data_IF_674224664971
#
_entry.id   IF_674224664971
#
_cell.length_a   1.000
_cell.length_b   1.000
_cell.length_c   1.000
_cell.angle_alpha   90.00
_cell.angle_beta   90.00
_cell.angle_gamma   90.00
#
_symmetry.space_group_name_H-M   'P 1'
#
loop_
_entity.id
_entity.type
_entity.pdbx_description
1 polymer ?
#
# COMPACT_ATOMS: atom_id res chain seq x y z
N UNK A 1 28.27 -2.05 -24.31
CA UNK A 1 27.31 -0.67 -23.64
C UNK A 1 27.97 -1.18 -22.48
N UNK A 2 27.94 -0.51 -21.33
CA UNK A 2 28.06 -0.76 -19.70
C UNK A 2 27.40 -0.68 -18.87
N UNK A 3 27.03 -1.73 -18.27
CA UNK A 3 26.47 -1.45 -16.88
C UNK A 3 27.21 -1.08 -15.27
N UNK A 4 26.72 -0.61 -14.53
CA UNK A 4 26.83 -1.00 -13.14
C UNK A 4 26.74 -2.18 -12.56
N UNK A 5 25.49 -2.70 -12.39
CA UNK A 5 25.60 -4.23 -11.95
C UNK A 5 24.36 -5.25 -13.13
N UNK A 6 25.21 -6.24 -13.24
CA UNK A 6 23.94 -7.20 -13.89
C UNK A 6 23.73 -8.68 -12.81
N UNK A 7 22.58 -9.07 -12.95
CA UNK A 7 22.27 -10.11 -12.22
C UNK A 7 21.79 -11.53 -13.69
N UNK A 8 22.73 -12.32 -13.53
CA UNK A 8 23.05 -13.27 -14.63
C UNK A 8 22.18 -14.47 -14.22
N UNK A 9 21.81 -15.50 -15.48
CA UNK A 9 21.42 -16.82 -14.83
C UNK A 9 20.36 -16.57 -14.00
N UNK A 10 19.45 -16.27 -14.42
CA UNK A 10 17.88 -15.77 -13.61
C UNK A 10 16.75 -16.60 -13.91
N UNK A 11 15.31 -16.47 -13.70
CA UNK A 11 14.37 -16.96 -14.12
C UNK A 11 13.23 -15.54 -13.45
N UNK A 12 12.64 -14.75 -14.20
CA UNK A 12 12.08 -13.45 -14.32
C UNK A 12 10.41 -13.68 -14.16
N UNK A 13 10.34 -13.08 -13.41
CA UNK A 13 8.68 -12.53 -13.29
C UNK A 13 8.88 -11.22 -13.62
N UNK A 14 8.44 -10.69 -14.73
CA UNK A 14 8.81 -9.22 -15.75
C UNK A 14 7.70 -8.37 -14.51
N UNK A 15 6.61 -8.63 -14.92
CA UNK A 15 5.07 -8.55 -14.87
C UNK A 15 5.35 -7.26 -16.29
N UNK A 16 5.67 -7.14 -17.21
CA UNK A 16 5.84 -5.85 -18.13
C UNK A 16 4.60 -6.07 -18.90
N UNK A 17 3.56 -5.17 -19.44
CA UNK A 17 2.50 -5.59 -20.35
C UNK A 17 3.11 -6.11 -21.34
N UNK A 18 1.47 -6.63 -22.08
CA UNK A 18 1.76 -7.62 -23.61
C UNK A 18 2.56 -8.90 -23.16
N UNK A 19 2.92 -8.73 -22.02
CA UNK A 19 3.36 -10.60 -21.48
C UNK A 19 1.80 -11.49 -20.71
N UNK A 20 1.25 -12.79 -21.56
CA UNK A 20 1.05 -13.62 -20.21
C UNK A 20 1.14 -13.66 -18.77
N UNK A 21 0.61 -13.44 -17.90
CA UNK A 21 1.04 -13.68 -16.53
C UNK A 21 1.75 -13.13 -15.77
N UNK A 22 2.29 -13.58 -15.28
CA UNK A 22 3.62 -13.05 -14.51
C UNK A 22 4.25 -12.31 -16.14
N UNK A 23 4.91 -12.45 -17.06
CA UNK A 23 5.42 -12.31 -17.83
C UNK A 23 6.79 -12.95 -17.57
N UNK A 24 6.82 -14.72 -17.91
CA UNK A 24 8.05 -15.25 -17.37
C UNK A 24 8.99 -15.20 -18.30
N UNK A 25 10.40 -15.38 -18.06
CA UNK A 25 12.04 -15.53 -18.71
C UNK A 25 12.23 -16.35 -17.97
N UNK A 26 12.57 -17.38 -18.40
CA UNK A 26 13.33 -18.47 -17.98
C UNK A 26 14.90 -18.50 -17.89
N UNK A 27 15.52 -17.91 -18.65
CA UNK A 27 16.71 -17.64 -19.11
C UNK A 27 16.97 -16.01 -19.02
N UNK A 28 16.81 -15.81 -17.87
CA UNK A 28 16.95 -14.49 -18.15
C UNK A 28 18.17 -13.72 -16.93
N UNK A 29 18.11 -12.22 -17.56
CA UNK A 29 19.39 -11.16 -16.93
C UNK A 29 18.50 -10.05 -16.33
N UNK A 30 18.46 -9.08 -15.88
CA UNK A 30 18.60 -7.83 -15.35
C UNK A 30 19.65 -7.21 -15.11
N UNK A 31 20.04 -5.87 -15.73
CA UNK A 31 21.50 -5.20 -15.88
C UNK A 31 20.28 -3.74 -15.43
N UNK A 32 21.30 -3.62 -14.22
CA UNK A 32 20.98 -1.55 -13.84
C UNK A 32 22.05 -0.77 -14.16
N UNK A 33 21.94 0.47 -14.29
CA UNK A 33 23.03 1.62 -15.10
C UNK A 33 22.25 3.00 -14.00
N UNK A 34 22.62 3.59 -13.60
CA UNK A 34 22.54 4.95 -12.64
C UNK A 34 20.94 4.70 -12.15
N UNK A 35 20.90 3.87 -11.11
CA UNK A 35 20.24 3.21 -10.50
C UNK A 35 18.70 2.46 -11.09
N UNK A 36 18.79 2.67 -12.28
CA UNK A 36 17.64 1.93 -13.32
C UNK A 36 17.91 0.92 -14.09
N UNK A 37 16.67 -0.09 -14.47
CA UNK A 37 16.54 -1.18 -15.34
C UNK A 37 17.36 -0.68 -16.49
N UNK A 38 18.38 -1.25 -17.16
CA UNK A 38 18.85 -0.75 -18.60
C UNK A 38 18.89 -2.02 -19.50
N UNK A 39 18.61 -2.92 -18.67
CA UNK A 39 18.03 -4.22 -19.99
C UNK A 39 17.20 -5.44 -18.55
N UNK A 40 15.99 -5.75 -18.67
CA UNK A 40 15.15 -7.25 -18.28
C UNK A 40 14.63 -8.13 -19.42
N UNK A 41 15.31 -9.05 -19.36
CA UNK A 41 14.80 -10.04 -20.60
C UNK A 41 15.60 -11.17 -20.99
N UNK A 42 15.20 -12.03 -21.92
CA UNK A 42 16.49 -13.13 -22.18
C UNK A 42 17.66 -13.10 -22.07
N UNK A 43 18.67 -13.45 -21.54
CA UNK A 43 19.80 -13.56 -21.69
C UNK A 43 20.75 -13.23 -22.97
N UNK A 44 19.85 -14.00 -23.89
CA UNK A 44 20.38 -14.08 -25.24
C UNK A 44 20.02 -13.28 -25.77
N UNK A 45 19.25 -12.48 -25.47
CA UNK A 45 18.80 -10.72 -26.34
C UNK A 45 19.48 -9.25 -25.90
N UNK A 46 20.92 -9.86 -24.40
CA UNK A 46 21.94 -8.94 -24.48
C UNK A 46 22.53 -8.09 -25.37
N UNK A 47 22.83 -7.08 -25.45
CA UNK A 47 23.10 -6.02 -26.50
C UNK A 47 25.01 -6.88 -26.53
N UNK A 48 25.50 -6.84 -27.65
CA UNK A 48 26.68 -7.66 -27.80
C UNK A 48 27.70 -6.66 -27.64
N UNK A 49 28.75 -7.23 -26.87
CA UNK A 49 30.04 -6.49 -26.12
C UNK A 49 29.76 -5.81 -25.30
N UNK A 50 28.79 -5.98 -24.31
CA UNK A 50 27.85 -6.18 -23.19
C UNK A 50 29.73 -6.08 -22.26
N UNK A 51 29.46 -5.07 -21.20
CA UNK A 51 30.13 -5.03 -19.86
C UNK A 51 29.80 -4.67 -18.64
N UNK A 52 29.84 -5.35 -17.33
CA UNK A 52 29.48 -4.42 -16.05
C UNK A 52 30.61 -4.24 -15.52
N UNK A 53 30.94 -3.77 -14.08
CA UNK A 53 31.51 -3.79 -13.14
C UNK A 53 31.00 -4.49 -12.25
N UNK A 54 29.94 -5.01 -11.74
CA UNK A 54 29.61 -6.15 -10.91
C UNK A 54 28.77 -7.36 -11.38
N UNK A 55 29.41 -8.48 -11.71
CA UNK A 55 28.21 -9.77 -11.73
C UNK A 55 27.81 -10.57 -10.99
N UNK A 56 26.80 -10.87 -11.09
CA UNK A 56 25.69 -11.86 -9.28
C UNK A 56 25.36 -12.67 -10.10
N UNK A 57 25.83 -14.01 -10.51
CA UNK A 57 25.59 -15.23 -10.71
C UNK A 57 24.24 -15.61 -9.93
N UNK A 58 22.90 -15.79 -9.96
CA UNK A 58 21.74 -16.20 -9.28
C UNK A 58 21.34 -17.54 -9.19
N UNK A 59 21.95 -18.20 -10.07
CA UNK A 59 21.72 -19.74 -10.32
C UNK A 59 20.48 -20.22 -10.43
N UNK A 60 19.63 -19.72 -11.39
CA UNK A 60 18.15 -19.93 -11.37
C UNK A 60 17.48 -19.44 -10.72
N UNK A 61 17.85 -18.47 -9.71
CA UNK A 61 16.76 -17.63 -8.77
C UNK A 61 15.55 -16.93 -9.53
N UNK A 62 14.71 -16.87 -8.67
CA UNK A 62 13.74 -16.00 -9.35
C UNK A 62 13.96 -14.60 -9.21
N UNK A 63 14.06 -13.26 -10.15
CA UNK A 63 14.01 -11.74 -9.95
C UNK A 63 12.31 -11.63 -10.18
N UNK A 64 12.05 -10.85 -9.34
CA UNK A 64 10.92 -9.82 -9.41
C UNK A 64 10.92 -8.62 -9.11
N UNK A 65 9.78 -7.56 -9.45
CA UNK A 65 10.01 -6.20 -8.78
C UNK A 65 10.07 -6.67 -7.78
N UNK A 66 10.38 -5.29 -6.99
CA UNK A 66 10.52 -5.09 -6.08
C UNK A 66 9.21 -4.92 -5.01
N UNK A 67 8.70 -5.75 -3.82
CA UNK A 67 7.22 -5.14 -3.50
C UNK A 67 7.00 -4.29 -3.43
N UNK A 68 5.83 -3.97 -3.14
CA UNK A 68 5.10 -2.40 -3.28
C UNK A 68 3.77 -2.31 -2.29
N UNK A 69 3.95 -2.18 -0.94
CA UNK A 69 2.78 -2.03 -0.04
C UNK A 69 1.95 -0.79 -0.08
N UNK A 70 0.79 -0.56 -0.80
CA UNK A 70 0.32 1.07 -1.58
C UNK A 70 -0.62 1.33 -0.33
N UNK A 71 -1.03 0.67 0.78
CA UNK A 71 -1.42 0.75 2.05
C UNK A 71 -1.36 0.71 3.30
N UNK A 72 -0.49 1.41 4.00
CA UNK A 72 -0.13 1.42 5.63
C UNK A 72 -1.10 2.54 6.22
N UNK A 73 -1.13 2.65 7.38
CA UNK A 73 -1.03 3.84 8.65
C UNK A 73 0.26 3.29 9.54
N UNK A 74 1.21 3.18 8.81
CA UNK A 74 2.70 2.75 9.62
C UNK A 74 3.14 3.55 10.85
N UNK A 75 3.10 4.95 10.46
CA UNK A 75 3.20 5.79 11.89
C UNK A 75 2.03 6.03 12.51
N UNK A 76 2.15 5.80 13.83
CA UNK A 76 1.55 5.99 15.01
C UNK A 76 2.45 5.75 16.34
N UNK A 77 2.02 5.97 17.51
CA UNK A 77 2.37 5.67 18.80
C UNK A 77 1.50 4.81 19.87
N UNK A 78 1.92 3.85 20.43
CA UNK A 78 0.92 3.29 21.46
C UNK A 78 0.53 1.73 20.49
N UNK A 79 0.02 0.87 21.03
CA UNK A 79 -0.41 -0.28 20.83
C UNK A 79 -1.88 -0.38 21.68
N UNK A 80 -2.43 -1.84 20.55
CA UNK A 80 -3.51 -2.08 21.13
C UNK A 80 -3.93 -3.56 21.13
N UNK A 81 -2.68 -3.99 22.05
CA UNK A 81 -2.62 -5.57 22.38
C UNK A 81 -3.74 -5.61 23.20
N UNK A 82 -3.51 -4.45 24.66
CA UNK A 82 -4.59 -5.02 25.51
C UNK A 82 -6.45 -5.06 25.31
N UNK A 83 -6.72 -4.05 24.25
CA UNK A 83 -7.88 -4.15 23.66
C UNK A 83 -8.32 -5.38 22.87
N UNK A 84 -7.02 -5.59 22.54
CA UNK A 84 -7.29 -7.48 21.80
C UNK A 84 -7.57 -8.56 22.66
N UNK A 85 -7.19 -8.20 24.12
CA UNK A 85 -7.35 -9.47 24.98
C UNK A 85 -8.50 -8.65 25.77
N UNK A 86 -9.04 -7.69 25.35
CA UNK A 86 -10.65 -6.81 25.89
C UNK A 86 -11.11 -8.37 25.24
N UNK A 87 -11.76 -7.77 24.10
CA UNK A 87 -12.25 -8.37 23.04
C UNK A 87 -12.14 -9.89 23.32
N UNK A 88 -11.20 -10.58 23.17
CA UNK A 88 -10.94 -12.09 23.33
C UNK A 88 -12.14 -12.35 24.63
N UNK A 89 -11.85 -11.82 25.90
CA UNK A 89 -12.55 -12.21 26.96
C UNK A 89 -13.82 -11.30 26.81
N UNK A 90 -14.31 -11.27 25.72
CA UNK A 90 -15.81 -10.55 25.46
C UNK A 90 -16.28 -9.44 25.44
N UNK A 91 -15.31 -8.49 25.72
CA UNK A 91 -15.85 -6.69 25.96
C UNK A 91 -16.36 -6.73 24.56
N UNK A 92 -17.76 -5.53 24.18
CA UNK A 92 -18.23 -5.14 23.27
C UNK A 92 -17.01 -4.23 22.82
N UNK A 93 -17.24 -4.27 21.62
CA UNK A 93 -16.76 -2.45 21.22
C UNK A 93 -16.93 -1.22 21.69
N UNK A 94 -18.54 -1.55 22.52
CA UNK A 94 -18.72 -0.28 23.35
C UNK A 94 -17.97 -0.65 24.96
N UNK A 95 -17.68 -0.96 25.42
CA UNK A 95 -16.75 -1.29 26.65
C UNK A 95 -15.34 -0.78 26.37
N UNK A 96 -15.08 -1.16 25.08
CA UNK A 96 -13.58 -0.71 24.77
C UNK A 96 -13.59 0.60 24.47
N UNK A 97 -14.55 1.12 23.76
CA UNK A 97 -14.91 2.77 23.25
C UNK A 97 -15.03 3.87 25.04
N UNK A 98 -15.92 2.66 25.72
CA UNK A 98 -16.27 3.91 26.93
C UNK A 98 -14.82 4.05 27.64
N UNK A 99 -14.15 2.68 27.80
CA UNK A 99 -12.45 2.66 28.31
C UNK A 99 -11.61 3.49 27.98
N UNK A 100 -11.70 4.67 26.80
CA UNK A 100 -11.27 5.42 26.10
C UNK A 100 -10.09 4.62 25.36
N UNK A 101 -10.64 3.30 24.84
CA UNK A 101 -9.56 2.53 23.84
C UNK A 101 -10.43 2.88 22.58
N UNK A 102 -10.03 1.97 21.45
CA UNK A 102 -10.20 2.52 19.84
C UNK A 102 -9.10 3.46 19.29
N UNK A 103 -9.69 4.01 18.13
CA UNK A 103 -8.92 5.19 17.45
C UNK A 103 -8.12 6.00 18.29
N UNK A 104 -9.41 6.78 19.19
CA UNK A 104 -8.94 7.36 20.17
C UNK A 104 -7.64 7.40 21.26
N UNK A 105 -7.49 6.19 21.44
CA UNK A 105 -6.69 5.37 22.46
C UNK A 105 -5.22 5.78 21.65
N UNK A 106 -5.17 5.47 19.91
CA UNK A 106 -3.90 5.85 18.85
C UNK A 106 -3.78 7.41 19.11
N UNK A 107 -5.26 7.84 18.72
CA UNK A 107 -4.60 10.06 18.72
C UNK A 107 -4.10 10.29 19.79
N UNK A 108 -4.84 9.67 20.83
CA UNK A 108 -3.92 10.12 22.47
C UNK A 108 -2.64 9.83 22.07
N UNK A 109 -2.25 8.55 22.13
CA UNK A 109 -0.88 8.23 22.29
C UNK A 109 -0.19 9.10 21.03
N UNK A 110 -0.16 9.11 19.46
CA UNK A 110 0.54 9.98 18.64
C UNK A 110 0.41 11.45 18.62
N UNK A 111 -0.38 12.10 19.51
CA UNK A 111 -0.27 13.19 19.58
C UNK A 111 0.65 13.81 20.82
N UNK A 112 0.54 12.59 21.79
CA UNK A 112 1.46 13.14 22.89
C UNK A 112 2.96 12.68 22.44
N UNK A 113 3.58 12.12 21.22
CA UNK A 113 4.41 11.45 20.59
C UNK A 113 5.48 12.83 20.17
N UNK A 114 6.60 12.65 19.99
CA UNK A 114 7.46 13.30 19.51
C UNK A 114 7.52 12.91 17.73
N UNK A 115 7.78 13.68 16.84
CA UNK A 115 8.58 13.19 15.42
C UNK A 115 9.37 12.44 15.58
N UNK A 116 10.42 12.05 16.33
CA UNK A 116 11.82 11.24 16.98
C UNK A 116 11.15 9.98 17.42
N UNK A 117 9.89 10.38 18.15
CA UNK A 117 9.07 9.33 18.80
C UNK A 117 8.33 8.15 17.50
N UNK A 118 7.61 9.16 17.16
CA UNK A 118 7.08 7.87 15.85
C UNK A 118 7.86 7.38 14.97
N UNK A 119 9.20 8.42 14.64
CA UNK A 119 10.22 7.90 13.41
C UNK A 119 10.76 6.09 14.53
N UNK A 120 11.13 6.44 15.67
CA UNK A 120 11.37 5.13 15.98
C UNK A 120 10.77 4.29 16.55
N UNK A 121 9.60 4.15 16.90
CA UNK A 121 8.47 3.07 16.78
C UNK A 121 7.72 2.70 15.54
N UNK A 122 8.40 3.61 14.18
CA UNK A 122 7.87 3.23 13.16
C UNK A 122 9.07 2.02 12.09
N UNK A 123 9.91 2.16 12.51
CA UNK A 123 11.42 1.54 12.17
C UNK A 123 10.98 -0.07 12.43
N UNK A 124 10.93 -0.62 13.27
CA UNK A 124 10.46 -1.93 13.51
C UNK A 124 9.61 -2.77 12.47
N UNK A 125 8.50 -2.15 12.02
CA UNK A 125 7.78 -2.38 11.19
C UNK A 125 8.44 -2.35 10.14
N UNK A 126 8.30 -1.26 9.81
CA UNK A 126 9.46 -1.01 8.07
C UNK A 126 10.13 -2.03 7.93
N UNK A 127 11.22 -2.31 9.07
CA UNK A 127 12.51 -3.47 8.79
C UNK A 127 11.74 -4.71 8.58
N UNK A 128 10.46 -4.92 9.02
CA UNK A 128 9.79 -6.29 8.95
C UNK A 128 9.40 -6.36 7.49
N UNK A 129 8.84 -5.07 6.62
CA UNK A 129 8.51 -4.96 5.32
C UNK A 129 9.60 -4.79 4.63
N UNK A 130 10.96 -4.49 4.83
CA UNK A 130 11.73 -4.46 4.33
C UNK A 130 12.58 -5.60 3.83
N UNK A 131 12.64 -6.54 5.02
CA UNK A 131 13.02 -7.74 5.16
C UNK A 131 12.22 -8.66 4.20
N UNK A 132 11.46 -8.86 3.59
CA UNK A 132 10.14 -9.20 3.07
C UNK A 132 10.26 -8.46 1.11
N UNK A 133 11.18 -8.14 1.22
CA UNK A 133 11.34 -7.00 -0.48
C UNK A 133 10.77 -6.17 -0.74
N UNK A 134 9.95 -5.64 0.38
CA UNK A 134 9.42 -4.18 0.03
C UNK A 134 10.68 -3.16 -0.68
N UNK A 135 10.36 -2.07 -1.80
CA UNK A 135 11.33 -1.67 -1.69
C UNK A 135 10.00 0.22 -1.74
N UNK A 136 9.03 -0.15 -2.26
CA UNK A 136 8.15 1.30 -1.77
C UNK A 136 7.11 1.40 -1.02
N UNK A 137 6.89 2.09 -0.15
CA UNK A 137 5.33 1.93 0.64
C UNK A 137 4.49 3.10 0.79
N UNK A 138 3.26 3.17 1.66
CA UNK A 138 2.35 4.49 1.33
C UNK A 138 2.52 3.86 2.50
N UNK A 139 2.56 5.17 3.48
CA UNK A 139 1.96 5.69 4.87
C UNK A 139 1.50 6.94 4.86
N UNK A 140 0.26 6.71 4.93
CA UNK A 140 -0.76 7.44 5.63
C UNK A 140 -0.73 8.50 7.14
N UNK A 141 -1.07 9.42 6.95
CA UNK A 141 -1.49 10.51 8.30
C UNK A 141 -2.58 9.63 8.98
N UNK A 142 -3.51 10.09 10.14
CA UNK A 142 -4.55 10.16 10.10
C UNK A 142 -4.77 9.90 11.36
N UNK A 143 -4.33 9.71 12.74
CA UNK A 143 -3.97 9.40 13.51
C UNK A 143 -3.56 11.01 14.68
N UNK A 144 -3.39 12.09 14.28
CA UNK A 144 -3.47 13.88 14.36
C UNK A 144 -4.88 13.50 14.77
N UNK A 145 -5.64 14.19 13.80
CA UNK A 145 -6.77 14.55 13.53
C UNK A 145 -7.10 16.09 14.08
N UNK A 146 -5.66 17.05 14.07
CA UNK A 146 -5.56 18.09 14.02
C UNK A 146 -4.02 18.28 12.95
N UNK A 147 -4.11 19.38 12.54
CA UNK A 147 -3.24 20.17 11.69
C UNK A 147 -1.87 19.93 12.33
N UNK A 148 -1.42 20.22 13.63
CA UNK A 148 0.20 20.10 14.04
C UNK A 148 0.52 18.85 14.09
N UNK A 149 -0.05 17.62 14.67
CA UNK A 149 -0.16 16.18 14.74
C UNK A 149 0.13 15.63 13.22
N UNK A 150 -1.04 15.62 12.19
CA UNK A 150 -1.28 14.92 10.92
C UNK A 150 0.15 15.31 10.20
N UNK A 151 0.65 16.87 10.37
CA UNK A 151 1.73 17.35 9.84
C UNK A 151 3.16 16.56 10.29
N UNK A 152 3.16 16.16 11.52
CA UNK A 152 3.65 15.54 12.40
C UNK A 152 4.52 14.44 11.71
N UNK A 153 3.09 13.69 11.67
CA UNK A 153 3.30 12.45 10.97
C UNK A 153 3.68 12.41 9.90
N UNK A 154 3.71 12.79 8.93
CA UNK A 154 3.53 12.74 7.57
C UNK A 154 5.26 13.36 7.37
N UNK A 155 5.98 14.30 7.98
CA UNK A 155 7.51 14.27 8.38
C UNK A 155 8.18 13.41 8.71
N UNK A 156 7.30 12.68 9.95
CA UNK A 156 8.12 11.44 10.46
C UNK A 156 7.68 10.65 9.23
N UNK A 157 6.79 10.03 8.54
CA UNK A 157 6.96 9.37 7.55
C UNK A 157 7.80 9.71 6.54
N UNK A 158 8.38 10.91 5.92
CA UNK A 158 8.73 11.37 5.01
C UNK A 158 10.57 10.84 5.64
N UNK A 159 10.83 11.04 7.02
CA UNK A 159 12.20 10.42 7.35
C UNK A 159 12.35 9.19 7.71
N UNK A 160 11.41 8.25 7.47
CA UNK A 160 12.15 6.77 7.16
C UNK A 160 12.35 6.28 6.21
N UNK A 161 12.24 7.26 5.13
CA UNK A 161 12.88 6.97 3.47
C UNK A 161 14.97 7.67 3.50
N UNK A 162 14.82 8.40 5.08
CA UNK A 162 16.21 8.73 5.13
C UNK A 162 17.26 7.61 6.22
N UNK A 163 16.30 7.30 7.27
CA UNK A 163 16.44 6.41 7.92
C UNK A 163 16.65 4.50 6.89
N UNK A 164 16.13 4.75 6.24
CA UNK A 164 16.15 3.35 5.17
C UNK A 164 16.33 3.41 3.55
N UNK A 165 16.79 2.49 3.19
CA UNK A 165 16.68 2.31 1.48
C UNK A 165 15.40 2.24 1.27
N UNK A 166 14.16 2.78 0.88
CA UNK A 166 12.96 2.60 0.32
C UNK A 166 12.57 4.11 0.03
N UNK A 167 11.23 4.00 -1.12
CA UNK A 167 11.07 5.13 -1.47
C UNK A 167 9.21 4.68 -0.62
N UNK A 168 9.53 5.93 0.03
CA UNK A 168 8.21 6.70 0.78
C UNK A 168 7.16 7.11 0.11
N UNK A 169 5.98 6.72 -0.15
CA UNK A 169 5.12 7.73 -0.69
C UNK A 169 4.05 8.19 0.67
N UNK A 170 3.73 9.42 0.42
CA UNK A 170 2.92 9.66 1.62
C UNK A 170 0.95 10.30 1.47
N UNK A 171 0.21 9.77 2.25
CA UNK A 171 -1.04 10.60 2.26
C UNK A 171 -1.22 10.66 3.39
N UNK A 172 -1.98 12.28 3.10
CA UNK A 172 -2.95 12.56 3.93
C UNK A 172 -3.82 12.06 4.11
N UNK A 173 -4.34 12.04 5.17
CA UNK A 173 -5.63 11.64 6.05
C UNK A 173 -6.60 12.19 7.01
N UNK A 174 -6.51 12.99 6.98
CA UNK A 174 -7.32 14.20 8.17
C UNK A 174 -9.11 13.98 7.86
N UNK A 175 -9.36 13.44 7.20
CA UNK A 175 -10.61 12.64 7.19
C UNK A 175 -10.61 11.28 7.69
N UNK A 176 -9.81 10.45 8.37
CA UNK A 176 -10.15 9.42 9.03
C UNK A 176 -11.21 8.91 10.18
N UNK A 177 -11.11 9.78 11.20
CA UNK A 177 -12.49 9.88 12.03
C UNK A 177 -12.30 11.29 12.42
N UNK A 178 -13.59 11.22 13.28
CA UNK A 178 -14.40 12.58 13.94
C UNK A 178 -12.97 12.45 15.27
N UNK A 179 -12.55 13.75 15.75
CA UNK A 179 -11.63 14.07 17.44
C UNK A 179 -12.92 14.21 17.83
N UNK A 180 -12.26 13.62 19.28
CA UNK A 180 -12.86 14.08 20.59
C UNK A 180 -13.69 15.57 20.82
N UNK A 181 -12.80 16.31 20.52
CA UNK A 181 -12.74 17.99 20.90
C UNK A 181 -14.03 18.56 19.52
N UNK A 182 -14.07 17.76 18.63
CA UNK A 182 -15.07 18.65 17.81
C UNK A 182 -16.26 18.24 17.90
N UNK A 183 -16.81 17.40 19.05
CA UNK A 183 -18.20 17.40 19.83
C UNK A 183 -19.24 17.04 19.45
N UNK A 184 -18.92 16.08 17.94
CA UNK A 184 -20.38 15.85 16.84
C UNK A 184 -20.40 16.58 15.73
N UNK A 185 -19.32 17.83 15.78
CA UNK A 185 -19.87 18.71 14.36
C UNK A 185 -18.98 18.18 13.41
N UNK A 186 -19.14 17.03 12.74
CA UNK A 186 -18.81 16.89 11.26
C UNK A 186 -18.72 18.25 10.47
N UNK A 187 -19.24 18.99 10.36
CA UNK A 187 -19.46 19.88 9.06
C UNK A 187 -17.79 20.98 9.61
N UNK A 188 -17.99 21.15 10.53
CA UNK A 188 -16.69 22.33 11.05
C UNK A 188 -15.58 21.45 10.69
N UNK A 189 -15.59 20.18 11.61
CA UNK A 189 -14.39 19.46 11.29
C UNK A 189 -13.81 19.07 10.15
N UNK A 190 -14.81 18.60 8.66
CA UNK A 190 -14.22 18.66 7.44
C UNK A 190 -13.96 20.15 7.11
N UNK A 191 -14.09 21.14 7.66
CA UNK A 191 -14.16 22.67 7.35
C UNK A 191 -12.14 22.72 7.40
N UNK A 192 -12.01 22.35 8.75
CA UNK A 192 -10.28 21.96 9.08
C UNK A 192 -9.70 20.95 8.62
N UNK A 193 -10.27 19.84 7.96
CA UNK A 193 -9.85 19.35 6.78
C UNK A 193 -9.27 19.88 5.89
N UNK A 194 -10.28 20.35 5.03
CA UNK A 194 -9.95 21.23 3.80
C UNK A 194 -8.91 22.17 3.97
N UNK A 195 -8.83 22.53 5.22
CA UNK A 195 -8.26 23.69 5.36
C UNK A 195 -6.60 23.38 5.69
N UNK A 196 -6.37 22.40 6.19
CA UNK A 196 -5.18 22.05 6.07
C UNK A 196 -4.15 21.05 5.10
N UNK A 197 -5.00 21.01 3.55
CA UNK A 197 -4.71 20.88 2.34
C UNK A 197 -3.54 21.53 2.00
N UNK A 198 -3.79 22.93 1.73
CA UNK A 198 -2.81 23.99 1.34
C UNK A 198 -1.71 23.69 1.82
N UNK A 199 -1.78 23.47 3.42
CA UNK A 199 -0.08 24.08 3.89
C UNK A 199 0.21 22.47 3.58
N UNK A 200 -0.23 21.52 3.35
CA UNK A 200 0.70 20.48 3.27
C UNK A 200 1.55 20.32 1.64
N UNK A 201 0.57 20.02 1.32
CA UNK A 201 0.92 20.54 -0.52
C UNK A 201 2.01 21.30 -0.55
N UNK A 202 1.99 22.87 -0.23
CA UNK A 202 3.35 23.41 -0.26
C UNK A 202 4.22 23.13 0.72
N UNK A 203 4.56 22.20 1.45
CA UNK A 203 5.63 22.09 1.84
C UNK A 203 6.00 20.79 1.87
N UNK A 204 5.27 19.84 0.72
CA UNK A 204 5.43 18.36 -0.15
C UNK A 204 5.07 17.94 0.87
N UNK A 205 4.39 17.52 1.91
CA UNK A 205 4.61 16.54 2.96
C UNK A 205 3.40 15.42 2.41
N UNK A 206 2.68 15.39 1.43
CA UNK A 206 1.87 14.31 1.33
C UNK A 206 2.14 14.33 -0.64
N UNK A 207 1.97 13.09 -1.27
CA UNK A 207 2.12 12.99 -2.47
C UNK A 207 -0.03 12.65 -2.81
N UNK A 208 -0.36 12.26 -2.12
CA UNK A 208 -2.09 12.65 -2.15
C UNK A 208 -2.94 12.75 -0.98
N UNK A 209 -4.01 12.97 -1.22
CA UNK A 209 -5.27 13.05 -0.11
C UNK A 209 -5.86 11.80 0.11
N UNK A 210 -6.53 11.06 0.94
CA UNK A 210 -6.84 10.29 1.67
C UNK A 210 -8.06 10.39 2.38
N UNK A 211 -9.50 9.59 2.47
CA UNK A 211 -10.56 9.93 3.08
C UNK A 211 -11.12 8.32 4.01
N UNK A 212 -12.07 8.47 4.66
CA UNK A 212 -12.82 6.86 5.24
C UNK A 212 -14.06 7.38 4.99
N UNK A 213 -14.99 7.39 3.78
CA UNK A 213 -16.31 7.43 3.71
C UNK A 213 -16.91 6.22 3.86
N UNK A 214 -17.64 6.15 5.27
CA UNK A 214 -18.41 4.96 6.05
C UNK A 214 -19.25 5.57 7.31
N UNK A 215 -20.13 5.00 7.02
CA UNK A 215 -21.61 5.14 8.27
C UNK A 215 -21.04 5.60 9.33
N UNK A 216 -19.95 5.01 9.77
CA UNK A 216 -19.49 5.52 11.02
C UNK A 216 -17.99 6.63 11.08
N UNK A 217 -18.18 7.24 10.14
CA UNK A 217 -16.94 8.18 9.65
C UNK A 217 -17.84 9.37 8.96
N UNK A 218 -17.24 9.20 7.68
CA UNK A 218 -17.49 10.85 6.77
C UNK A 218 -18.16 10.52 5.59
N UNK A 219 -19.03 11.27 5.31
CA UNK A 219 -20.79 11.15 4.03
C UNK A 219 -20.09 11.30 3.04
N UNK A 220 -20.27 10.67 1.71
CA UNK A 220 -20.33 10.66 0.04
C UNK A 220 -20.08 12.73 0.11
N UNK A 221 -20.87 13.27 0.66
CA UNK A 221 -20.33 14.74 0.23
C UNK A 221 -19.29 15.36 0.86
N UNK A 222 -19.40 15.02 2.34
CA UNK A 222 -18.23 15.94 3.39
C UNK A 222 -16.95 14.90 1.81
N UNK A 223 -16.72 13.54 2.29
CA UNK A 223 -15.65 13.10 1.16
C UNK A 223 -15.41 13.93 -0.07
N UNK A 224 -16.72 14.28 -0.51
CA UNK A 224 -16.30 15.28 -2.34
C UNK A 224 -15.62 16.56 -1.93
N UNK A 225 -15.97 16.72 -0.59
CA UNK A 225 -15.13 18.43 -0.24
C UNK A 225 -14.04 18.49 0.23
N UNK A 226 -13.47 17.08 0.89
CA UNK A 226 -12.14 17.01 1.14
C UNK A 226 -11.38 16.48 -0.27
N UNK A 227 -12.01 15.86 -1.48
CA UNK A 227 -11.48 15.77 -2.64
C UNK A 227 -11.46 17.25 -3.59
N UNK A 228 -12.37 17.94 -3.28
CA UNK A 228 -12.15 18.87 -4.10
C UNK A 228 -11.14 20.06 -3.55
N UNK A 229 -10.53 19.76 -2.19
CA UNK A 229 -9.47 21.22 -2.02
C UNK A 229 -8.78 20.09 -2.22
N UNK A 230 -7.95 18.79 -2.37
CA UNK A 230 -7.16 18.30 -2.56
C UNK A 230 -7.13 18.16 -4.04
N UNK A 231 -8.04 18.64 -5.23
CA UNK A 231 -7.59 18.37 -6.71
C UNK A 231 -7.18 19.53 -6.62
N UNK A 232 -7.60 21.24 -5.93
CA UNK A 232 -7.62 22.39 -6.03
C UNK A 232 -6.36 22.74 -5.66
N UNK A 233 -5.43 21.87 -4.19
CA UNK A 233 -4.32 21.61 -4.03
C UNK A 233 -3.31 20.98 -5.21
N UNK A 234 -3.80 20.65 -6.15
CA UNK A 234 -3.03 19.86 -7.29
C UNK A 234 -2.79 17.65 -6.38
N UNK A 235 -3.42 17.93 -5.55
CA UNK A 235 -3.18 15.77 -5.23
C UNK A 235 -3.93 15.39 -5.25
N UNK A 236 -3.22 14.17 -6.02
CA UNK A 236 -4.35 13.06 -6.43
C UNK A 236 -5.15 12.30 -4.93
N UNK A 237 -6.05 12.07 -5.31
CA UNK A 237 -6.80 11.21 -4.49
C UNK A 237 -7.48 10.05 -3.99
N UNK A 238 -7.32 9.10 -3.17
CA UNK A 238 -7.41 7.61 -2.71
C UNK A 238 -8.72 7.67 -1.81
N UNK A 239 -9.07 6.21 -1.64
CA UNK A 239 -10.42 6.79 -0.38
C UNK A 239 -10.70 4.86 -0.13
N UNK A 240 -10.85 5.14 1.44
CA UNK A 240 -11.47 3.81 2.34
C UNK A 240 -12.57 3.81 1.85
N UNK A 241 -13.25 2.72 1.63
CA UNK A 241 -14.88 3.05 0.67
C UNK A 241 -14.98 1.57 0.89
N UNK A 242 -16.54 2.06 1.22
CA UNK A 242 -17.37 0.80 1.23
C UNK A 242 -16.55 -0.40 1.86
N UNK A 243 -16.22 -0.50 3.64
CA UNK A 243 -15.74 -1.33 3.77
C UNK A 243 -16.87 -1.73 5.07
N UNK A 244 -17.43 -1.62 5.88
CA UNK A 244 -18.49 -1.66 6.43
C UNK A 244 -20.20 -1.55 5.97
N UNK A 245 -20.15 -0.86 5.14
CA UNK A 245 -21.63 -0.60 4.79
C UNK A 245 -21.37 -0.02 3.26
N UNK A 246 -22.65 -0.16 2.35
CA UNK A 246 -22.54 0.48 1.08
C UNK A 246 -22.58 2.11 1.15
N UNK A 247 -22.07 2.72 1.14
CA UNK A 247 -22.11 4.35 0.83
C UNK A 247 -21.71 4.63 -0.84
N UNK A 248 -21.66 3.74 -1.26
CA UNK A 248 -21.29 4.12 -2.92
C UNK A 248 -20.10 4.82 -3.14
N UNK A 249 -19.12 4.53 -1.95
CA UNK A 249 -17.88 5.19 -2.08
C UNK A 249 -16.94 4.86 -3.21
N UNK A 250 -16.81 3.53 -3.47
CA UNK A 250 -16.01 3.19 -4.78
C UNK A 250 -16.32 3.71 -6.00
N UNK A 251 -17.85 4.01 -6.00
CA UNK A 251 -18.51 4.82 -7.58
C UNK A 251 -17.83 6.30 -6.71
N UNK A 252 -17.96 6.90 -5.85
CA UNK A 252 -17.43 8.19 -5.77
C UNK A 252 -15.87 8.55 -5.81
N UNK A 253 -15.62 7.58 -5.76
CA UNK A 253 -13.63 7.70 -5.96
C UNK A 253 -13.24 7.77 -7.28
N UNK A 254 -14.15 6.98 -8.04
CA UNK A 254 -14.04 6.69 -9.43
C UNK A 254 -14.80 8.03 -10.00
N UNK A 255 -15.96 8.56 -9.78
CA UNK A 255 -15.97 10.11 -10.62
C UNK A 255 -15.09 11.43 -10.28
N UNK A 256 -14.69 10.78 -8.82
CA UNK A 256 -13.74 11.76 -8.91
C UNK A 256 -11.95 11.74 -9.45
N UNK A 257 -11.44 10.45 -10.34
CA UNK A 257 -10.52 9.94 -10.77
C UNK A 257 -9.62 9.51 -9.84
N UNK A 258 -9.96 9.39 -8.86
CA UNK A 258 -8.98 8.38 -7.44
C UNK A 258 -8.34 7.59 -8.22
N UNK A 259 -6.52 7.54 -7.26
CA UNK A 259 -5.76 6.60 -8.03
C UNK A 259 -6.69 4.88 -7.49
N UNK A 260 -6.71 4.74 -6.24
CA UNK A 260 -7.55 3.89 -5.54
C UNK A 260 -9.13 3.83 -4.98
N UNK A 261 -9.72 2.81 -4.86
CA UNK A 261 -10.42 2.92 -3.55
C UNK A 261 -10.38 1.70 -3.06
N UNK A 262 -10.28 1.60 -1.75
CA UNK A 262 -9.39 0.72 -0.63
C UNK A 262 -10.60 -0.25 -0.25
N UNK A 263 -10.48 -1.58 0.48
CA UNK A 263 -11.43 -2.42 1.16
C UNK A 263 -12.15 -2.91 0.21
N UNK A 264 -13.64 -2.34 -0.01
CA UNK A 264 -14.49 -2.66 -0.97
C UNK A 264 -15.16 -3.94 -0.58
N UNK A 265 -15.52 -4.05 0.47
CA UNK A 265 -16.06 -5.23 1.04
C UNK A 265 -17.70 -5.39 0.62
N UNK A 266 -18.33 -4.06 0.91
CA UNK A 266 -19.79 -4.13 0.33
C UNK A 266 -20.10 -3.17 -0.94
N UNK A 267 -19.07 -2.90 -2.12
CA UNK A 267 -19.52 -2.51 -3.15
C UNK A 267 -20.19 -3.45 -4.32
N UNK A 268 -21.07 -2.35 -4.79
CA UNK A 268 -22.03 -2.93 -5.64
C UNK A 268 -21.31 -3.29 -6.63
N UNK A 269 -22.15 -3.49 -8.26
CA UNK A 269 -21.96 -3.39 -9.30
C UNK A 269 -21.94 -1.76 -10.29
N UNK A 270 -22.59 -0.90 -9.66
CA UNK A 270 -22.69 0.59 -10.29
C UNK A 270 -20.79 0.47 -9.61
N UNK A 271 -20.10 0.77 -8.54
CA UNK A 271 -18.78 1.13 -8.00
C UNK A 271 -17.94 0.06 -9.12
N UNK A 272 -18.33 -1.01 -9.26
CA UNK A 272 -17.22 -1.82 -10.01
C UNK A 272 -16.99 -1.60 -11.34
N UNK A 273 -19.00 -0.69 -11.63
CA UNK A 273 -18.88 -0.22 -13.25
C UNK A 273 -17.69 0.77 -13.59
N UNK A 274 -18.37 2.03 -12.61
CA UNK A 274 -17.58 3.07 -12.56
C UNK A 274 -15.91 2.85 -12.40
N UNK A 275 -14.95 2.25 -11.16
CA UNK A 275 -14.17 2.13 -11.67
C UNK A 275 -13.76 1.33 -12.36
N UNK A 276 -14.15 0.22 -13.63
CA UNK A 276 -13.44 -0.02 -14.93
C UNK A 276 -13.22 0.90 -15.70
N UNK A 277 -14.09 2.24 -15.82
CA UNK A 277 -14.68 3.17 -16.65
C UNK A 277 -13.34 4.30 -16.01
N UNK A 278 -13.31 4.82 -15.27
CA UNK A 278 -11.95 5.58 -14.07
C UNK A 278 -10.94 4.86 -14.50
N UNK A 279 -10.61 3.45 -14.57
CA UNK A 279 -9.12 3.30 -14.01
C UNK A 279 -9.15 3.28 -12.82
N UNK A 280 -9.67 3.28 -12.12
CA UNK A 280 -9.18 3.48 -10.45
C UNK A 280 -9.09 1.93 -9.83
N UNK A 281 -7.91 1.68 -9.17
CA UNK A 281 -7.61 0.99 -8.69
C UNK A 281 -8.33 -0.19 -7.33
N UNK A 282 -8.44 -1.22 -7.00
CA UNK A 282 -9.07 -1.64 -6.11
C UNK A 282 -8.02 -2.51 -5.13
N UNK A 283 -8.25 -1.50 -3.94
CA UNK A 283 -7.47 -2.10 -3.22
C UNK A 283 -7.66 -2.95 -2.22
N UNK A 284 -7.50 -4.56 -2.07
CA UNK A 284 -8.67 -5.73 -1.11
C UNK A 284 -7.27 -5.42 -0.33
N UNK A 285 -7.38 -5.88 1.37
CA UNK A 285 -7.02 -5.50 2.55
C UNK A 285 -7.43 -6.52 3.48
N UNK A 286 -6.84 -7.74 3.08
CA UNK A 286 -7.29 -9.16 3.58
C UNK A 286 -6.94 -9.29 4.87
N UNK A 287 -5.94 -8.43 5.59
CA UNK A 287 -5.62 -8.20 6.92
C UNK A 287 -6.83 -7.77 8.10
N UNK A 288 -7.07 -6.52 7.46
CA UNK A 288 -8.83 -5.77 8.42
C UNK A 288 -9.99 -6.64 8.04
N UNK A 289 -9.82 -7.14 7.02
CA UNK A 289 -11.10 -8.49 7.01
C UNK A 289 -10.75 -9.47 8.03
N UNK A 290 -9.66 -10.17 8.05
CA UNK A 290 -9.47 -11.26 8.82
C UNK A 290 -9.71 -10.86 10.51
N UNK A 291 -9.27 -9.93 10.94
CA UNK A 291 -9.38 -9.54 12.17
C UNK A 291 -10.38 -8.78 12.37
N UNK A 292 -11.31 -7.78 11.75
CA UNK A 292 -12.48 -7.62 12.11
C UNK A 292 -13.24 -8.95 11.88
N UNK A 293 -12.94 -10.15 11.17
CA UNK A 293 -14.05 -11.30 11.20
C UNK A 293 -15.07 -10.92 10.48
N UNK A 294 -14.52 -10.30 9.52
CA UNK A 294 -15.83 -9.76 8.36
C UNK A 294 -16.25 -10.94 7.53
N UNK A 295 -17.34 -10.99 7.11
CA UNK A 295 -18.12 -12.31 6.40
C UNK A 295 -17.90 -11.77 4.89
N UNK A 296 -18.45 -10.46 4.68
CA UNK A 296 -18.94 -9.73 3.36
C UNK A 296 -17.07 -9.63 2.87
N UNK A 297 -17.39 -10.76 1.79
CA UNK A 297 -16.36 -10.47 1.00
C UNK A 297 -16.24 -9.57 -0.56
N UNK A 298 -15.00 -8.79 -0.32
CA UNK A 298 -14.76 -7.85 -1.91
C UNK A 298 -15.70 -8.84 -2.95
N UNK A 299 -16.17 -7.67 -3.81
CA UNK A 299 -16.88 -8.62 -4.87
C UNK A 299 -15.86 -8.87 -6.59
N UNK A 300 -14.65 -9.98 -5.78
CA UNK A 300 -13.73 -9.94 -6.73
C UNK A 300 -13.79 -10.72 -8.02
N UNK A 301 -14.97 -11.72 -8.30
CA UNK A 301 -15.59 -12.21 -9.53
C UNK A 301 -16.01 -10.53 -10.20
N UNK A 302 -16.47 -9.64 -10.09
CA UNK A 302 -17.33 -8.67 -10.60
C UNK A 302 -15.68 -7.90 -11.11
N UNK A 303 -15.03 -7.65 -9.83
CA UNK A 303 -13.71 -6.47 -10.51
C UNK A 303 -12.95 -7.64 -12.05
N UNK A 304 -13.04 -8.93 -11.70
CA UNK A 304 -12.02 -9.66 -12.34
C UNK A 304 -12.64 -9.48 -14.03
N UNK A 305 -13.83 -9.74 -13.39
CA UNK A 305 -14.87 -9.86 -14.83
C UNK A 305 -15.14 -8.52 -15.53
N UNK A 306 -14.60 -7.27 -15.16
CA UNK A 306 -14.53 -6.24 -15.39
C UNK A 306 -13.24 -5.36 -15.73
N UNK A 307 -12.42 -6.72 -15.42
CA UNK A 307 -10.76 -5.90 -15.67
C UNK A 307 -10.40 -4.85 -14.52
N UNK A 308 -11.02 -4.15 -13.86
CA UNK A 308 -10.70 -3.84 -12.94
C UNK A 308 -8.97 -4.11 -12.04
N UNK A 309 -8.41 -3.21 -12.15
CA UNK A 309 -6.75 -3.64 -11.54
C UNK A 309 -6.91 -4.27 -9.92
N UNK A 310 -6.78 -4.93 -9.61
CA UNK A 310 -6.69 -5.43 -8.07
C UNK A 310 -5.35 -5.45 -7.59
N UNK A 311 -5.17 -4.83 -6.51
CA UNK A 311 -4.16 -4.31 -5.83
C UNK A 311 -4.34 -5.02 -4.19
N UNK A 312 -3.15 -5.76 -3.60
CA UNK A 312 -3.39 -5.67 -2.11
C UNK A 312 -2.45 -5.32 -1.49
N UNK A 313 -2.54 -5.10 0.18
CA UNK A 313 -1.84 -4.27 0.92
C UNK A 313 -1.87 -4.70 2.10
N UNK A 314 -1.37 -4.49 2.86
CA UNK A 314 -1.00 -4.83 4.33
C UNK A 314 -2.17 -4.00 5.61
N UNK A 315 -2.21 -3.20 5.18
CA UNK A 315 -3.06 -1.93 6.03
C UNK A 315 -2.62 -1.94 7.28
N UNK A 316 -1.04 -2.08 7.54
CA UNK A 316 -0.72 -2.27 8.72
C UNK A 316 -1.01 -0.62 9.58
N UNK A 317 -1.67 -1.15 10.37
CA UNK A 317 -2.49 -0.35 11.98
C UNK A 317 -2.48 -1.03 13.02
N UNK A 318 -2.76 -0.57 13.57
CA UNK A 318 -2.89 -1.18 15.19
C UNK A 318 -3.78 -1.17 16.01
N UNK A 319 -5.07 -1.18 15.12
CA UNK A 319 -6.66 -1.11 15.62
C UNK A 319 -6.80 -2.49 14.63
N UNK A 320 -7.04 -2.78 13.42
CA UNK A 320 -7.88 -3.69 12.18
C UNK A 320 -6.57 -4.39 12.07
N UNK A 321 -5.69 -4.34 11.28
CA UNK A 321 -4.62 -5.04 10.54
C UNK A 321 -3.54 -4.93 11.19
N UNK A 322 -2.62 -5.44 12.60
CA UNK A 322 -1.40 -5.07 13.20
C UNK A 322 -0.62 -6.10 12.38
N UNK A 323 -0.27 -6.26 10.79
CA UNK A 323 0.22 -7.08 10.47
C UNK A 323 1.64 -6.48 9.16
N UNK A 324 2.70 -7.16 9.40
CA UNK A 324 3.66 -6.30 8.99
C UNK A 324 4.50 -7.51 7.88
N UNK A 325 3.90 -8.37 7.07
CA UNK A 325 3.82 -8.71 5.88
C UNK A 325 3.35 -9.00 4.90
N UNK A 326 3.56 -8.69 3.83
CA UNK A 326 2.84 -9.10 2.42
C UNK A 326 3.09 -10.33 2.09
N UNK A 327 3.55 -11.04 2.54
CA UNK A 327 3.62 -12.50 1.90
C UNK A 327 2.67 -13.43 2.40
N UNK A 328 2.47 -13.13 3.95
CA UNK A 328 0.83 -13.22 4.58
C UNK A 328 -0.43 -12.62 3.96
N UNK A 329 -0.12 -11.18 3.79
CA UNK A 329 -0.90 -10.86 2.89
C UNK A 329 -1.53 -11.46 1.50
N UNK A 330 -0.46 -11.74 0.56
CA UNK A 330 -0.49 -12.56 -0.41
C UNK A 330 -1.44 -14.13 -0.56
N UNK A 331 -1.22 -14.71 0.90
CA UNK A 331 -1.65 -15.98 1.26
C UNK A 331 -3.19 -16.02 1.44
N UNK A 332 -2.99 -14.62 2.21
CA UNK A 332 -4.65 -14.45 2.88
C UNK A 332 -5.61 -14.16 1.67
N UNK A 333 -5.02 -13.23 1.08
CA UNK A 333 -5.92 -12.56 -0.60
C UNK A 333 -6.48 -13.93 -1.19
N UNK A 334 -5.19 -14.49 -1.09
CA UNK A 334 -5.69 -15.93 -2.35
C UNK A 334 -6.54 -16.91 -1.39
N UNK A 335 -6.38 -16.87 0.07
CA UNK A 335 -7.10 -17.85 0.80
C UNK A 335 -8.84 -17.32 0.92
N UNK A 336 -8.84 -16.26 1.50
CA UNK A 336 -9.82 -15.86 1.29
C UNK A 336 -10.65 -15.33 0.65
N UNK A 337 -10.21 -14.35 -0.48
CA UNK A 337 -10.46 -14.00 -1.60
C UNK A 337 -10.76 -14.73 -2.83
N UNK A 338 -9.91 -15.33 -2.69
CA UNK A 338 -9.74 -16.30 -4.12
C UNK A 338 -9.27 -15.57 -5.14
N UNK A 339 -7.88 -14.85 -5.24
CA UNK A 339 -7.52 -14.52 -6.22
C UNK A 339 -6.09 -15.66 -6.89
N UNK A 340 -6.03 -15.35 -7.35
CA UNK A 340 -4.86 -16.76 -8.19
C UNK A 340 -3.84 -15.93 -7.90
N UNK A 341 -2.43 -17.04 -7.92
CA UNK A 341 -1.12 -16.62 -7.69
C UNK A 341 -0.65 -15.77 -8.44
N UNK A 342 -0.85 -15.38 -9.80
CA UNK A 342 -0.65 -14.40 -10.78
C UNK A 342 -1.59 -12.69 -10.23
N UNK A 343 -2.57 -12.88 -9.41
CA UNK A 343 -3.22 -11.56 -9.11
C UNK A 343 -2.49 -11.23 -7.85
N UNK A 344 -2.49 -12.02 -6.85
CA UNK A 344 -1.59 -12.01 -5.72
C UNK A 344 -0.35 -11.14 -5.90
N UNK A 345 0.78 -11.70 -6.67
CA UNK A 345 2.04 -11.44 -7.06
C UNK A 345 1.71 -9.84 -7.81
N UNK A 346 1.08 -9.89 -9.00
CA UNK A 346 0.74 -8.27 -9.41
C UNK A 346 0.11 -7.75 -8.73
N UNK A 347 -0.58 -8.43 -7.43
CA UNK A 347 -1.34 -7.43 -6.37
C UNK A 347 -0.07 -6.16 -5.67
N UNK A 348 0.69 -6.78 -5.49
CA UNK A 348 1.71 -6.31 -4.02
C UNK A 348 3.22 -5.63 -5.25
N UNK A 349 2.91 -5.73 -6.49
CA UNK A 349 3.92 -5.50 -7.70
C UNK A 349 3.19 -4.54 -8.49
N UNK A 350 2.93 -4.72 -9.96
CA UNK A 350 2.66 -3.63 -10.92
C UNK A 350 1.13 -2.96 -10.09
N UNK A 351 -0.14 -4.09 -9.79
CA UNK A 351 -1.03 -3.23 -9.78
C UNK A 351 -0.92 -2.48 -8.15
N UNK A 352 -0.19 -2.90 -7.38
CA UNK A 352 0.27 -1.72 -6.16
C UNK A 352 1.08 -0.65 -6.89
N UNK A 353 1.96 -0.73 -7.61
CA UNK A 353 2.33 0.78 -7.80
C UNK A 353 1.63 1.60 -8.93
N UNK A 354 0.54 1.01 -9.42
CA UNK A 354 -0.92 1.72 -10.22
C UNK A 354 -1.50 2.57 -9.11
N UNK A 355 -2.04 1.78 -8.07
CA UNK A 355 -2.65 2.13 -7.22
C UNK A 355 -1.90 3.40 -6.15
N UNK A 356 -0.53 3.75 -6.45
CA UNK A 356 0.08 5.05 -6.15
C UNK A 356 0.23 5.77 -7.09
N UNK A 357 0.23 5.49 -8.24
CA UNK A 357 0.49 6.79 -9.87
C UNK A 357 1.62 6.27 -10.25
N UNK A 358 2.85 5.11 -9.74
CA UNK A 358 4.04 5.25 -9.81
C UNK A 358 4.37 3.89 -11.02
N UNK A 359 3.24 3.21 -11.28
CA UNK A 359 3.15 2.48 -12.64
C UNK A 359 4.60 2.58 -13.41
N UNK A 360 4.49 3.87 -13.62
CA UNK A 360 5.56 4.56 -14.71
C UNK A 360 7.39 3.99 -14.39
N UNK A 361 7.22 4.46 -13.06
CA UNK A 361 8.51 4.50 -11.99
C UNK A 361 8.90 2.55 -11.79
N UNK A 362 7.98 2.33 -11.57
CA UNK A 362 8.60 0.73 -10.66
C UNK A 362 7.10 -0.20 -10.84
N UNK A 363 7.54 -1.12 -10.21
CA UNK A 363 6.74 -2.68 -10.17
C UNK A 363 6.40 -3.43 -11.24
N UNK A 364 7.47 -3.60 -12.15
CA UNK A 364 7.20 -4.53 -13.31
C UNK A 364 9.23 -3.95 -13.71
N UNK A 365 9.29 -5.14 -14.47
CA UNK A 365 10.97 -5.73 -14.53
C UNK A 365 11.27 -4.45 -16.07
N UNK A 366 11.17 -3.01 -16.57
CA UNK A 366 11.13 -2.66 -17.73
C UNK A 366 12.45 -1.87 -18.08
N UNK A 367 12.97 -1.73 -18.97
CA UNK A 367 14.18 -0.88 -19.13
C UNK A 367 13.76 0.96 -18.95
N UNK A 368 14.22 1.56 -18.43
CA UNK A 368 14.11 2.99 -18.09
C UNK A 368 13.47 3.12 -16.33
N UNK A 369 12.71 1.96 -15.94
CA UNK A 369 12.41 2.25 -14.56
C UNK A 369 13.35 1.63 -13.35
N UNK A 370 12.86 1.94 -11.94
CA UNK A 370 13.74 1.92 -11.22
C UNK A 370 14.42 0.51 -10.98
N UNK A 371 15.44 0.31 -10.64
CA UNK A 371 16.03 -1.35 -10.46
C UNK A 371 15.83 -1.62 -9.06
N UNK A 372 14.72 -2.06 -8.94
CA UNK A 372 14.09 -2.34 -7.33
C UNK A 372 14.02 -3.70 -7.74
N UNK A 373 14.36 -4.97 -6.87
CA UNK A 373 14.32 -6.01 -7.12
C UNK A 373 14.09 -6.62 -5.88
N UNK A 374 13.07 -8.05 -6.06
CA UNK A 374 13.19 -9.06 -4.92
C UNK A 374 13.44 -10.46 -5.69
N UNK A 375 14.99 -10.74 -4.94
CA UNK A 375 15.37 -12.19 -5.74
C UNK A 375 15.05 -13.02 -4.35
N UNK A 376 14.73 -14.22 -5.19
CA UNK A 376 14.26 -15.47 -4.58
C UNK A 376 14.54 -16.56 -4.72
N UNK A 377 14.34 -17.27 -3.24
CA UNK A 377 15.19 -18.80 -3.29
C UNK A 377 13.85 -20.19 -3.56
N UNK A 378 12.86 -20.04 -4.87
CA UNK A 378 11.48 -20.45 -4.39
C UNK A 378 12.15 -21.33 -5.84
N UNK A 379 10.86 -22.53 -5.79
CA UNK A 379 10.82 -23.19 -7.26
C UNK A 379 10.18 -22.16 -8.61
N UNK A 380 8.59 -21.74 -7.43
CA UNK A 380 7.88 -21.63 -8.55
C UNK A 380 7.49 -20.40 -7.72
N UNK A 381 6.70 -19.37 -8.62
CA UNK A 381 5.84 -18.40 -7.95
C UNK A 381 5.16 -18.43 -7.08
N UNK A 382 4.32 -19.77 -6.70
CA UNK A 382 3.38 -20.36 -6.26
C UNK A 382 3.60 -20.45 -4.64
N UNK A 383 4.89 -20.60 -4.33
CA UNK A 383 5.63 -20.69 -3.04
C UNK A 383 5.14 -19.41 -2.13
N UNK A 384 5.53 -18.31 -3.04
CA UNK A 384 5.59 -16.92 -2.10
C UNK A 384 3.70 -16.60 -1.53
N UNK A 385 3.00 -17.49 -2.30
CA UNK A 385 1.29 -17.33 -1.92
C UNK A 385 1.32 -18.33 -0.99
N UNK A 386 1.54 -19.85 -1.10
CA UNK A 386 1.34 -20.96 -0.27
C UNK A 386 1.97 -20.72 1.04
N UNK A 387 2.87 -20.43 1.21
CA UNK A 387 3.64 -20.97 2.26
C UNK A 387 3.93 -19.74 3.69
N UNK A 388 3.45 -19.89 4.19
CA UNK A 388 2.30 -19.11 5.47
C UNK A 388 4.07 -18.86 6.96
N UNK A 389 4.48 -17.17 6.81
CA UNK A 389 5.63 -17.30 8.37
C UNK A 389 6.47 -17.88 7.96
N UNK A 390 6.64 -18.13 5.89
CA UNK A 390 7.95 -18.60 5.34
C UNK A 390 8.29 -17.66 4.43
N UNK A 391 9.88 -16.97 4.44
CA UNK A 391 10.24 -15.54 4.00
C UNK A 391 11.68 -16.45 3.52
N UNK A 392 11.53 -16.69 1.86
CA UNK A 392 12.42 -17.18 1.09
C UNK A 392 13.34 -16.07 0.39
N UNK A 393 13.24 -15.08 0.69
CA UNK A 393 13.71 -14.01 -0.16
C UNK A 393 15.10 -14.17 0.42
N UNK A 394 15.88 -13.94 -1.02
CA UNK A 394 17.40 -14.47 -1.05
C UNK A 394 18.27 -13.18 -0.85
N UNK A 395 17.40 -12.11 -1.65
CA UNK A 395 18.01 -10.30 -1.70
C UNK A 395 17.00 -9.26 -1.71
N UNK A 396 17.13 -8.37 -1.11
CA UNK A 396 16.44 -7.08 -2.07
C UNK A 396 17.36 -6.43 -2.24
N UNK A 397 16.72 -5.89 -3.45
CA UNK A 397 17.69 -4.95 -4.07
C UNK A 397 16.65 -3.59 -4.63
N UNK A 398 17.96 -2.63 -3.98
CA UNK A 398 16.91 -0.75 -4.10
C UNK A 398 17.70 0.31 -5.30
N UNK A 399 16.87 0.40 -6.21
CA UNK A 399 17.98 1.24 -7.22
C UNK A 399 19.31 0.88 -7.89
N UNK A 400 19.41 -0.90 -8.08
CA UNK A 400 20.17 -1.76 -8.16
C UNK A 400 21.57 -1.71 -7.66
N UNK A 401 21.08 -0.95 -6.44
CA UNK A 401 22.61 -0.96 -4.81
C UNK A 401 22.58 -2.53 -4.50
#
# INVERSE_FOLDING_TARGET
>A
MRFDKIWLDARLATLAPGRPGLGIVERGAVAAKDGRIAFAGPAADLPTGWDARHRVALDGRWVMPGLVDCHTHLVYAGERAHEFELRLAGASYEDIARAGGGIVSTVKATRAASEDDLVRASLPRLDRLLAEGVTTIEIKSGYGLDSKTEMRMLRAARRLAQEREVDVVTSFLGAHALPPEANGDMEQYIDEVCSMIPAISRERLADGVDAFCENIAFSPQQTARVFAAAQEAGLPVKLHADQLSNLHGAKLAAEHGALSADHLEYTDKDGVAAMARSGTVAVLLPGAFYVLREKQVPPVDELRGQRVPIAIATDCNPGTSPITSLLVVMNMAATLFRLTVDEAVAGVTREAARALGQLGEIGTLEPGKWCDLAIWDIERPAELVYRIGFNPLHARVWRGG
#
